data_IF_497594781882
#
_entry.id   IF_497594781882
#
_cell.length_a   1.000
_cell.length_b   1.000
_cell.length_c   1.000
_cell.angle_alpha   90.00
_cell.angle_beta   90.00
_cell.angle_gamma   90.00
#
_symmetry.space_group_name_H-M   'P 1'
#
loop_
_entity.id
_entity.type
_entity.pdbx_description
1 polymer ?
#
# COMPACT_ATOMS: atom_id res chain seq x y z
N UNK A 1 35.60 80.87 17.20
CA UNK A 1 36.76 79.81 16.95
C UNK A 1 37.05 79.36 16.14
N UNK A 2 38.08 79.84 15.10
CA UNK A 2 39.05 79.18 14.77
C UNK A 2 38.79 78.05 14.12
N UNK A 3 39.09 78.16 12.50
CA UNK A 3 40.31 78.79 11.89
C UNK A 3 41.17 78.58 12.56
N UNK A 4 42.49 77.47 11.63
CA UNK A 4 43.17 77.88 10.70
C UNK A 4 43.56 76.77 9.91
N UNK A 5 43.82 76.70 8.35
CA UNK A 5 44.65 76.35 8.10
C UNK A 5 46.41 77.08 7.85
N UNK A 6 47.20 76.50 7.70
CA UNK A 6 48.06 77.40 7.47
C UNK A 6 49.12 76.94 6.40
N UNK A 7 49.46 78.25 5.42
CA UNK A 7 50.28 77.66 4.54
C UNK A 7 51.75 78.01 4.31
N UNK A 8 52.40 78.12 3.60
CA UNK A 8 52.95 79.13 3.07
C UNK A 8 54.05 79.12 2.09
N UNK A 9 54.05 80.15 1.40
CA UNK A 9 54.36 80.49 -0.33
C UNK A 9 55.55 81.25 -0.19
N UNK A 10 55.76 81.68 -1.60
CA UNK A 10 56.44 82.69 -2.24
C UNK A 10 58.05 83.17 -2.73
N UNK A 11 57.79 83.65 -3.52
CA UNK A 11 58.86 85.20 -4.07
C UNK A 11 60.30 84.14 -4.68
N UNK A 12 60.04 84.12 -6.09
CA UNK A 12 61.15 85.59 -6.57
C UNK A 12 61.13 85.51 -8.32
N UNK A 13 60.24 86.06 -9.08
CA UNK A 13 60.37 87.20 -9.42
C UNK A 13 61.75 87.37 -10.44
N UNK A 14 61.13 87.72 -12.11
CA UNK A 14 61.16 88.66 -13.34
C UNK A 14 62.72 87.97 -13.90
N UNK A 15 62.33 87.93 -14.93
CA UNK A 15 63.53 88.42 -16.14
C UNK A 15 62.21 88.04 -17.31
N UNK A 16 62.56 89.72 -17.43
CA UNK A 16 61.91 90.45 -19.04
C UNK A 16 63.34 90.05 -19.36
N UNK A 17 63.43 89.36 -21.01
CA UNK A 17 63.62 89.99 -22.05
C UNK A 17 63.61 89.34 -23.54
N UNK A 18 63.17 89.17 -24.25
CA UNK A 18 62.41 88.99 -25.39
C UNK A 18 64.42 88.68 -26.52
N UNK A 19 63.92 88.85 -27.87
CA UNK A 19 63.19 87.51 -28.93
C UNK A 19 64.52 86.85 -29.74
N UNK A 20 64.44 85.96 -30.81
CA UNK A 20 64.61 85.80 -31.43
C UNK A 20 63.39 84.79 -32.74
N UNK A 21 63.35 85.95 -33.42
CA UNK A 21 62.36 85.80 -34.77
C UNK A 21 63.31 84.56 -35.49
N UNK A 22 61.99 83.59 -36.14
CA UNK A 22 62.69 82.67 -36.95
C UNK A 22 61.08 83.25 -38.23
N UNK A 23 61.48 83.96 -39.28
CA UNK A 23 60.29 84.55 -39.93
C UNK A 23 59.94 83.76 -41.47
N UNK A 24 59.38 83.09 -41.95
CA UNK A 24 58.96 82.92 -43.35
C UNK A 24 59.56 81.71 -43.83
N UNK A 25 58.32 81.00 -44.26
CA UNK A 25 57.82 81.00 -45.52
C UNK A 25 56.59 79.95 -45.64
N UNK A 26 55.71 80.76 -45.47
CA UNK A 26 53.90 80.65 -46.42
C UNK A 26 54.07 80.82 -48.12
N UNK A 27 53.79 79.69 -48.55
CA UNK A 27 52.76 80.01 -49.73
C UNK A 27 51.51 79.12 -49.90
N UNK A 28 50.43 79.61 -49.61
CA UNK A 28 49.19 79.31 -50.43
C UNK A 28 48.01 78.13 -50.07
N UNK A 29 47.17 79.10 -49.48
CA UNK A 29 46.00 78.11 -49.29
C UNK A 29 45.36 77.07 -50.01
N UNK A 30 45.04 75.90 -49.71
CA UNK A 30 44.33 74.81 -51.00
C UNK A 30 42.61 74.89 -49.90
N UNK A 31 41.73 75.25 -50.33
CA UNK A 31 39.99 74.94 -50.23
C UNK A 31 39.81 73.70 -49.91
N UNK A 32 39.38 73.87 -48.49
CA UNK A 32 38.25 73.32 -48.26
C UNK A 32 37.62 71.82 -48.92
N UNK A 33 37.84 70.77 -48.45
CA UNK A 33 36.32 69.44 -48.68
C UNK A 33 36.69 69.23 -47.23
N UNK A 34 35.39 69.34 -46.69
CA UNK A 34 34.63 68.58 -45.65
C UNK A 34 34.21 67.55 -46.27
N UNK A 35 34.69 66.02 -46.27
CA UNK A 35 33.88 64.93 -46.59
C UNK A 35 33.13 64.44 -45.43
N UNK A 36 32.25 64.86 -45.26
CA UNK A 36 31.41 64.08 -44.36
C UNK A 36 31.08 62.61 -44.64
N UNK A 37 32.07 62.32 -43.58
CA UNK A 37 31.89 59.91 -43.50
C UNK A 37 30.39 59.90 -43.05
N UNK A 38 29.67 59.06 -44.13
CA UNK A 38 28.04 59.00 -43.46
C UNK A 38 28.51 57.58 -42.47
N UNK A 39 26.85 57.87 -41.52
CA UNK A 39 27.26 57.15 -40.29
C UNK A 39 26.97 56.13 -40.46
N UNK A 40 27.97 55.52 -39.02
CA UNK A 40 27.98 53.62 -39.18
C UNK A 40 26.66 53.44 -38.85
N UNK A 41 26.20 52.04 -39.05
CA UNK A 41 24.90 51.33 -38.53
C UNK A 41 25.09 50.97 -36.96
N UNK A 42 24.53 50.62 -36.23
CA UNK A 42 24.53 50.62 -34.70
C UNK A 42 24.02 48.76 -34.40
N UNK A 43 25.20 48.50 -33.64
CA UNK A 43 25.58 46.93 -33.41
C UNK A 43 23.67 46.12 -33.22
N UNK A 44 23.93 44.92 -33.80
CA UNK A 44 22.81 44.13 -33.79
C UNK A 44 22.24 44.01 -31.80
N UNK A 45 21.18 44.36 -31.72
CA UNK A 45 20.71 44.61 -30.11
C UNK A 45 19.67 43.28 -29.78
N UNK A 46 20.91 42.42 -29.54
CA UNK A 46 20.08 41.27 -28.75
C UNK A 46 19.46 40.92 -28.10
N UNK A 47 18.27 40.64 -27.66
CA UNK A 47 17.68 41.29 -26.85
C UNK A 47 17.52 40.89 -25.63
N UNK A 48 17.94 42.00 -24.78
CA UNK A 48 18.51 41.58 -22.99
C UNK A 48 17.36 40.44 -22.26
N UNK A 49 16.19 40.66 -23.30
CA UNK A 49 14.75 39.88 -22.73
C UNK A 49 15.12 38.22 -22.84
N UNK A 50 16.07 37.49 -23.36
CA UNK A 50 16.18 36.19 -23.40
C UNK A 50 16.77 36.10 -22.23
N UNK A 51 17.90 36.64 -21.39
CA UNK A 51 18.91 36.30 -20.36
C UNK A 51 17.81 36.19 -18.89
N UNK A 52 17.33 37.32 -19.13
CA UNK A 52 16.23 37.19 -18.04
C UNK A 52 15.14 35.80 -18.15
N UNK A 53 14.70 35.77 -19.08
CA UNK A 53 13.91 34.32 -19.46
C UNK A 53 14.40 32.94 -18.77
N UNK A 54 15.79 33.09 -19.51
CA UNK A 54 16.72 31.97 -19.37
C UNK A 54 17.04 32.09 -17.81
N UNK A 55 17.29 33.09 -17.08
CA UNK A 55 17.93 32.92 -15.78
C UNK A 55 16.16 32.32 -14.79
N UNK A 56 15.47 33.03 -15.23
CA UNK A 56 14.08 32.74 -14.19
C UNK A 56 14.02 30.98 -14.88
N UNK A 57 14.00 30.78 -15.80
CA UNK A 57 13.70 29.03 -16.36
C UNK A 57 14.93 28.32 -14.97
N UNK A 58 16.17 28.77 -15.07
CA UNK A 58 17.09 27.93 -14.54
C UNK A 58 16.93 27.97 -13.15
N UNK A 59 15.95 29.29 -12.37
CA UNK A 59 15.90 29.19 -11.05
C UNK A 59 14.80 28.62 -10.98
N UNK A 60 13.77 28.30 -11.27
CA UNK A 60 12.74 27.61 -11.28
C UNK A 60 12.82 25.56 -11.30
N UNK A 61 13.77 25.82 -12.29
CA UNK A 61 14.23 23.97 -12.57
C UNK A 61 15.07 23.75 -11.23
N UNK A 62 16.00 24.87 -10.23
CA UNK A 62 16.65 24.39 -9.57
C UNK A 62 15.89 24.43 -8.35
N UNK A 63 15.10 25.45 -8.06
CA UNK A 63 13.82 25.20 -7.35
C UNK A 63 13.07 23.71 -6.92
N UNK A 64 12.65 23.54 -7.79
CA UNK A 64 11.65 22.03 -8.41
C UNK A 64 12.74 21.37 -8.28
N UNK A 65 13.82 21.20 -8.84
CA UNK A 65 15.12 20.10 -8.24
C UNK A 65 14.86 19.59 -7.01
N UNK A 66 15.82 20.90 -6.36
CA UNK A 66 15.97 21.18 -4.70
C UNK A 66 15.03 20.64 -3.66
N UNK A 67 13.28 21.07 -4.33
CA UNK A 67 12.51 20.75 -3.52
C UNK A 67 11.31 19.34 -3.55
N UNK A 68 12.24 18.67 -4.67
CA UNK A 68 12.23 17.49 -5.00
C UNK A 68 12.91 16.52 -4.43
N UNK A 69 14.00 16.79 -4.27
CA UNK A 69 15.58 15.79 -3.98
C UNK A 69 14.73 16.10 -2.24
N UNK A 70 14.79 17.30 -1.70
CA UNK A 70 14.30 17.76 -0.34
C UNK A 70 13.05 16.57 0.11
N UNK A 71 12.02 16.92 -0.92
CA UNK A 71 10.82 15.95 -0.20
C UNK A 71 11.62 14.09 -0.82
N UNK A 72 12.19 14.39 -1.74
CA UNK A 72 12.42 12.04 -1.75
C UNK A 72 13.50 12.16 0.02
N UNK A 73 14.03 13.15 -0.17
CA UNK A 73 15.18 12.52 1.35
C UNK A 73 13.95 13.19 2.62
N UNK A 74 12.89 13.44 2.71
CA UNK A 74 12.41 13.63 3.79
C UNK A 74 11.34 13.15 3.80
N UNK A 75 10.65 12.18 2.84
CA UNK A 75 9.84 10.90 2.98
C UNK A 75 10.72 10.01 3.68
N UNK A 76 10.75 9.88 4.91
CA UNK A 76 10.63 8.76 5.90
C UNK A 76 10.54 7.52 5.20
N UNK A 77 11.17 6.47 4.46
CA UNK A 77 10.79 5.10 3.76
C UNK A 77 9.96 4.80 5.00
N UNK A 78 10.04 4.48 6.10
CA UNK A 78 9.88 3.75 7.32
C UNK A 78 7.99 4.54 7.39
N UNK A 79 7.84 5.45 7.49
CA UNK A 79 6.49 6.19 7.89
C UNK A 79 5.61 5.89 6.56
N UNK A 80 6.27 5.66 5.32
CA UNK A 80 5.50 5.50 4.10
C UNK A 80 5.15 3.68 4.17
N UNK A 81 6.33 2.83 4.78
CA UNK A 81 6.30 1.72 5.08
C UNK A 81 5.17 0.83 5.87
N UNK A 82 5.15 2.06 6.89
CA UNK A 82 3.99 1.71 8.15
C UNK A 82 2.44 2.02 7.95
N UNK A 83 2.36 3.18 6.89
CA UNK A 83 1.09 3.09 6.34
C UNK A 83 1.15 2.35 5.13
N UNK A 84 1.85 1.70 4.39
CA UNK A 84 1.15 0.54 3.71
C UNK A 84 1.17 -0.48 4.26
N UNK A 85 1.68 -1.02 5.38
CA UNK A 85 1.04 -1.91 6.35
C UNK A 85 0.05 -2.22 6.74
N UNK A 86 -1.08 -0.76 7.14
CA UNK A 86 -2.25 -0.70 7.30
C UNK A 86 -2.92 -0.30 5.59
N UNK A 87 -2.37 -0.37 4.73
CA UNK A 87 -3.21 -0.10 4.01
C UNK A 87 -4.18 -1.08 3.28
N UNK A 88 -5.30 -0.48 2.61
CA UNK A 88 -6.17 -1.72 2.29
C UNK A 88 -5.94 -2.69 1.53
N UNK A 89 -6.52 -3.93 1.99
CA UNK A 89 -5.92 -5.00 0.90
C UNK A 89 -5.68 -5.02 -0.47
N UNK A 90 -4.87 -5.18 -1.65
CA UNK A 90 -4.92 -5.16 -3.26
C UNK A 90 -6.78 -5.59 -3.32
N UNK A 91 -7.27 -4.72 -3.64
CA UNK A 91 -8.71 -4.85 -4.50
C UNK A 91 -8.67 -5.02 -6.07
N UNK A 92 -8.99 -6.03 -7.13
CA UNK A 92 -9.07 -6.55 -8.05
C UNK A 92 -9.25 -4.75 -9.06
N UNK A 93 -9.09 -4.43 -10.02
CA UNK A 93 -9.87 -3.38 -10.74
C UNK A 93 -10.91 -3.99 -10.70
N UNK A 94 -12.35 -2.88 -10.77
CA UNK A 94 -13.64 -2.66 -11.04
C UNK A 94 -14.36 -2.90 -12.16
N UNK A 95 -15.27 -4.33 -12.79
CA UNK A 95 -15.32 -4.52 -13.98
C UNK A 95 -15.58 -3.09 -14.84
N UNK A 96 -16.26 -2.31 -14.15
CA UNK A 96 -16.40 -1.04 -14.95
C UNK A 96 -15.24 -0.08 -15.19
N UNK A 97 -14.11 -0.05 -14.70
CA UNK A 97 -12.94 0.42 -14.81
C UNK A 97 -12.23 -0.42 -15.78
N UNK A 98 -12.63 -1.46 -15.88
CA UNK A 98 -11.94 -2.55 -16.89
C UNK A 98 -12.21 -2.40 -18.18
N UNK A 99 -13.49 -1.73 -18.27
CA UNK A 99 -14.76 -1.40 -19.83
C UNK A 99 -14.18 -0.07 -19.77
N UNK A 100 -13.97 1.04 -19.13
CA UNK A 100 -13.16 2.00 -19.11
C UNK A 100 -11.64 2.02 -19.98
N UNK A 101 -10.97 1.46 -19.54
CA UNK A 101 -9.99 0.88 -19.81
C UNK A 101 -9.58 0.42 -21.30
N UNK A 102 -10.48 -0.41 -21.01
CA UNK A 102 -10.63 -1.42 -22.87
C UNK A 102 -10.94 -0.46 -23.69
N UNK A 103 -11.91 0.83 -23.07
CA UNK A 103 -11.87 1.84 -24.20
C UNK A 103 -11.43 3.10 -24.66
N UNK A 104 -10.34 3.07 -23.69
CA UNK A 104 -9.20 4.25 -24.00
C UNK A 104 -8.26 3.77 -24.68
N UNK A 105 -7.98 2.29 -24.22
CA UNK A 105 -6.67 2.01 -25.02
C UNK A 105 -6.76 1.01 -26.15
N UNK A 106 -6.13 1.38 -26.98
CA UNK A 106 -6.50 0.30 -28.35
C UNK A 106 -5.55 -1.06 -28.31
N UNK A 107 -5.79 -2.07 -28.94
CA UNK A 107 -6.17 -3.43 -28.93
C UNK A 107 -4.60 -3.53 -28.59
N UNK A 108 -4.07 -2.68 -29.77
CA UNK A 108 -2.52 -3.01 -29.85
C UNK A 108 -1.71 -2.42 -28.40
N UNK A 109 -2.38 -1.65 -27.85
CA UNK A 109 -2.16 -0.95 -26.34
C UNK A 109 -2.02 -2.00 -25.32
N UNK A 110 -3.30 -2.76 -25.15
CA UNK A 110 -3.56 -3.84 -24.63
C UNK A 110 -2.93 -5.08 -24.79
N UNK A 111 -2.67 -5.51 -26.05
CA UNK A 111 -1.79 -6.43 -26.08
C UNK A 111 -0.06 -6.37 -25.51
N UNK A 112 0.67 -4.91 -26.11
CA UNK A 112 1.88 -4.56 -24.93
C UNK A 112 2.00 -5.04 -23.16
N UNK A 113 0.67 -4.69 -22.93
CA UNK A 113 0.39 -4.49 -21.62
C UNK A 113 -0.28 -5.89 -20.95
N UNK A 114 -0.44 -7.43 -21.90
CA UNK A 114 -0.57 -8.33 -21.67
C UNK A 114 0.16 -9.43 -20.86
N UNK A 115 1.47 -9.14 -21.37
CA UNK A 115 2.50 -10.17 -20.96
C UNK A 115 3.16 -9.69 -19.46
N UNK A 116 3.49 -8.63 -18.71
CA UNK A 116 3.55 -8.04 -17.96
C UNK A 116 2.61 -8.27 -16.85
N UNK A 117 1.27 -7.66 -16.98
CA UNK A 117 0.44 -7.87 -16.25
C UNK A 117 -0.21 -9.27 -16.15
N UNK A 118 -0.13 -10.49 -17.00
CA UNK A 118 0.18 -11.86 -17.02
C UNK A 118 1.23 -12.47 -15.93
N UNK A 119 2.08 -12.36 -16.72
CA UNK A 119 3.73 -12.40 -15.25
C UNK A 119 3.07 -11.84 -14.08
N UNK A 120 2.60 -10.88 -13.86
CA UNK A 120 2.65 -10.56 -12.44
C UNK A 120 1.24 -11.39 -11.76
N UNK A 121 0.55 -11.19 -12.67
CA UNK A 121 -0.61 -11.61 -11.99
C UNK A 121 -0.10 -13.33 -11.50
N UNK A 122 0.34 -13.90 -12.47
CA UNK A 122 0.95 -15.55 -12.37
C UNK A 122 1.68 -15.62 -10.81
N UNK A 123 2.33 -14.62 -10.75
CA UNK A 123 3.45 -14.63 -9.71
C UNK A 123 2.26 -14.26 -8.40
N UNK A 124 1.28 -13.30 -8.40
CA UNK A 124 0.57 -12.85 -7.16
C UNK A 124 -0.24 -14.36 -6.99
N UNK A 125 -1.04 -14.39 -8.21
CA UNK A 125 -2.00 -15.87 -8.06
C UNK A 125 -0.65 -17.40 -7.43
N UNK A 126 0.26 -17.40 -7.51
CA UNK A 126 0.83 -18.92 -7.05
C UNK A 126 1.48 -18.28 -5.17
N UNK A 127 1.80 -16.47 -5.14
CA UNK A 127 1.51 -16.39 -3.29
C UNK A 127 0.35 -16.47 -2.61
N UNK A 128 -0.74 -16.53 -3.03
CA UNK A 128 -1.92 -16.59 -3.18
C UNK A 128 -2.20 -18.14 -2.97
N UNK A 129 -1.74 -18.79 -3.09
CA UNK A 129 -1.87 -20.60 -3.08
C UNK A 129 -1.28 -20.86 -1.88
N UNK A 130 0.20 -20.29 -1.84
CA UNK A 130 1.19 -20.11 -0.09
C UNK A 130 0.32 -19.93 1.33
N UNK A 131 -0.96 -18.81 1.09
CA UNK A 131 -1.21 -18.15 2.09
C UNK A 131 -1.51 -19.55 3.21
N UNK A 132 -1.54 -19.44 4.12
CA UNK A 132 -2.01 -20.00 5.23
C UNK A 132 -3.46 -19.53 5.58
N UNK A 133 -3.72 -20.78 6.26
CA UNK A 133 -5.38 -20.98 5.99
C UNK A 133 -5.43 -19.69 7.28
N UNK A 134 -4.79 -19.58 8.49
CA UNK A 134 -4.72 -18.80 9.36
C UNK A 134 -4.30 -17.22 9.10
N UNK A 135 -3.95 -16.94 7.72
CA UNK A 135 -3.69 -15.31 7.35
C UNK A 135 -3.87 -13.88 7.77
N UNK A 136 -5.64 -14.49 7.77
CA UNK A 136 -5.70 -13.44 8.43
C UNK A 136 -5.98 -12.96 9.83
N UNK A 137 -5.56 -14.17 10.32
CA UNK A 137 -5.73 -13.76 11.83
C UNK A 137 -4.25 -13.32 11.82
N UNK A 138 -3.35 -14.50 11.44
CA UNK A 138 -1.97 -13.35 11.81
C UNK A 138 -1.84 -12.11 11.29
N UNK A 139 -2.25 -11.87 10.45
CA UNK A 139 -2.13 -10.31 9.79
C UNK A 139 -1.93 -9.36 11.26
N UNK A 140 -3.50 -9.34 10.95
CA UNK A 140 -4.81 -8.72 12.76
C UNK A 140 -3.39 -8.69 13.30
N UNK A 141 -2.59 -9.94 14.14
CA UNK A 141 -1.72 -9.54 14.90
C UNK A 141 -0.45 -9.01 14.81
N UNK A 142 -0.17 -9.26 14.03
CA UNK A 142 1.31 -8.57 13.45
C UNK A 142 0.79 -7.23 13.42
N UNK A 143 -0.10 -6.71 12.92
CA UNK A 143 -0.57 -5.13 13.11
C UNK A 143 -0.89 -4.54 14.32
N UNK A 144 -1.47 -5.71 14.95
CA UNK A 144 -1.52 -4.86 17.38
C UNK A 144 -0.02 -5.28 17.29
N UNK A 145 0.79 -6.05 17.23
CA UNK A 145 2.15 -6.19 17.72
C UNK A 145 2.70 -4.97 17.40
N UNK A 146 2.88 -4.43 16.13
CA UNK A 146 3.65 -3.32 15.22
C UNK A 146 2.80 -1.93 16.02
N UNK A 147 1.39 -1.85 16.38
CA UNK A 147 1.23 -0.57 17.26
C UNK A 147 1.14 -0.92 18.40
N UNK A 148 1.49 -1.67 19.27
CA UNK A 148 1.89 -1.89 20.51
C UNK A 148 3.62 -2.25 20.72
N UNK A 149 4.61 -2.20 19.71
CA UNK A 149 5.78 -1.70 20.14
C UNK A 149 5.44 0.00 19.70
N UNK A 150 5.39 0.42 18.67
CA UNK A 150 5.25 1.86 18.46
C UNK A 150 4.58 2.90 19.88
N UNK A 151 3.58 2.24 19.80
CA UNK A 151 2.01 2.99 21.29
C UNK A 151 2.22 2.06 22.65
N UNK A 152 3.17 1.46 22.90
CA UNK A 152 2.94 0.58 24.57
C UNK A 152 2.25 1.57 25.51
N UNK A 153 2.06 2.61 25.54
CA UNK A 153 1.58 3.07 26.67
C UNK A 153 0.09 3.52 25.90
N UNK A 154 -0.28 3.51 25.04
CA UNK A 154 -1.79 3.62 24.46
C UNK A 154 -2.45 3.43 24.75
N UNK A 155 -3.48 4.04 25.32
CA UNK A 155 -5.04 2.93 26.09
C UNK A 155 -5.78 2.30 25.14
N UNK A 156 -5.60 3.14 23.57
CA UNK A 156 -6.16 2.92 22.06
C UNK A 156 -6.22 1.60 21.78
N UNK A 157 -4.53 1.56 21.46
CA UNK A 157 -4.03 0.15 21.22
C UNK A 157 -4.59 -1.22 22.12
N UNK A 158 -4.30 -1.00 23.79
CA UNK A 158 -4.71 -1.90 24.51
C UNK A 158 -6.17 -2.73 23.90
N UNK A 159 -7.05 -1.19 23.71
CA UNK A 159 -8.43 -1.53 23.33
C UNK A 159 -8.82 -2.05 22.55
N UNK A 160 -8.14 -2.11 21.12
CA UNK A 160 -7.80 -3.02 19.83
C UNK A 160 -7.51 -4.28 20.34
N UNK A 161 -6.75 -4.30 20.93
CA UNK A 161 -6.10 -5.32 20.86
C UNK A 161 -6.98 -5.95 21.98
N UNK A 162 -8.04 -6.21 22.70
CA UNK A 162 -8.94 -6.37 23.63
C UNK A 162 -10.25 -6.46 22.38
N UNK A 163 -10.15 -6.26 21.82
CA UNK A 163 -11.76 -6.17 21.04
C UNK A 163 -11.45 -6.69 19.89
N UNK A 164 -10.30 -6.87 19.51
CA UNK A 164 -10.02 -8.17 18.35
C UNK A 164 -10.03 -9.22 18.81
N UNK A 165 -9.09 -9.79 20.35
CA UNK A 165 -9.64 -10.74 21.16
C UNK A 165 -10.74 -11.72 21.39
N UNK A 166 -11.36 -10.36 21.60
CA UNK A 166 -12.70 -10.93 22.28
C UNK A 166 -13.71 -11.23 20.64
N UNK A 167 -13.33 -10.83 20.08
CA UNK A 167 -14.30 -11.17 18.50
C UNK A 167 -13.78 -11.82 18.15
N UNK A 168 -12.25 -12.96 18.46
CA UNK A 168 -12.42 -14.24 18.11
C UNK A 168 -12.45 -15.23 18.50
N UNK A 169 -12.55 -14.98 20.19
CA UNK A 169 -13.10 -15.77 21.17
C UNK A 169 -14.67 -15.91 20.90
N UNK A 170 -15.62 -15.05 21.11
CA UNK A 170 -16.92 -15.32 20.32
C UNK A 170 -17.12 -15.30 18.96
N UNK A 171 -16.66 -15.51 18.38
CA UNK A 171 -16.74 -15.95 16.35
C UNK A 171 -15.96 -16.96 16.58
N UNK A 172 -15.88 -17.78 17.72
CA UNK A 172 -14.79 -19.54 17.77
C UNK A 172 -16.06 -20.19 17.82
N UNK A 173 -16.22 -21.57 17.26
CA UNK A 173 -16.86 -22.63 17.54
C UNK A 173 -16.83 -23.22 19.14
N UNK A 174 -17.78 -23.31 19.77
CA UNK A 174 -17.27 -23.65 20.79
C UNK A 174 -17.20 -24.89 21.47
N UNK A 175 -16.29 -25.61 22.08
CA UNK A 175 -15.55 -26.35 22.29
C UNK A 175 -16.57 -27.86 22.53
N UNK A 176 -17.38 -27.19 22.96
CA UNK A 176 -18.38 -28.73 23.50
C UNK A 176 -18.86 -29.57 21.89
N UNK A 177 -19.18 -28.26 20.79
CA UNK A 177 -19.57 -28.60 19.39
C UNK A 177 -18.22 -29.37 18.67
N UNK A 178 -16.94 -29.49 19.00
CA UNK A 178 -15.79 -30.16 18.34
C UNK A 178 -15.86 -31.65 18.95
N UNK A 179 -16.86 -31.95 19.88
CA UNK A 179 -17.34 -33.17 20.49
C UNK A 179 -18.42 -33.72 20.47
N UNK A 180 -19.08 -33.07 19.68
CA UNK A 180 -20.33 -34.45 19.44
C UNK A 180 -19.90 -34.94 18.15
N UNK A 181 -19.50 -34.82 16.79
CA UNK A 181 -18.99 -36.09 15.93
C UNK A 181 -17.74 -36.78 16.73
N UNK A 182 -17.16 -36.77 17.59
CA UNK A 182 -16.66 -37.96 18.07
C UNK A 182 -17.50 -38.66 19.43
N UNK A 183 -18.81 -37.82 20.02
CA UNK A 183 -19.40 -38.55 20.79
C UNK A 183 -20.60 -39.43 19.90
N UNK A 184 -20.78 -38.89 18.71
CA UNK A 184 -21.70 -39.82 17.95
C UNK A 184 -21.00 -41.08 17.85
N UNK A 185 -20.17 -40.81 17.30
CA UNK A 185 -18.86 -42.32 16.89
C UNK A 185 -19.07 -43.30 17.57
N UNK A 186 -18.60 -42.68 19.29
CA UNK A 186 -18.78 -43.51 20.47
C UNK A 186 -19.65 -44.16 20.59
N UNK A 187 -21.26 -43.22 20.75
CA UNK A 187 -22.39 -44.04 20.68
C UNK A 187 -22.47 -45.12 19.56
N UNK A 188 -22.05 -44.78 18.25
CA UNK A 188 -22.11 -45.83 17.43
C UNK A 188 -21.28 -47.09 17.52
N UNK A 189 -20.00 -47.18 18.14
CA UNK A 189 -18.97 -48.38 18.22
C UNK A 189 -19.87 -49.14 18.97
N UNK A 190 -20.39 -48.42 20.54
CA UNK A 190 -21.02 -48.90 21.56
C UNK A 190 -22.28 -49.65 21.13
N UNK A 191 -22.69 -49.49 20.24
CA UNK A 191 -23.87 -50.27 19.53
C UNK A 191 -23.46 -51.61 18.40
N UNK A 192 -22.14 -51.19 17.72
CA UNK A 192 -21.33 -52.11 16.84
C UNK A 192 -21.27 -53.62 18.12
N UNK A 193 -20.32 -53.00 19.27
CA UNK A 193 -19.95 -54.03 20.53
C UNK A 193 -21.37 -54.40 20.86
N UNK A 194 -22.68 -53.60 21.25
CA UNK A 194 -23.77 -54.40 21.67
C UNK A 194 -24.14 -55.69 20.93
N UNK A 195 -24.69 -54.83 18.95
CA UNK A 195 -24.94 -55.69 18.74
C UNK A 195 -24.15 -57.28 18.28
N UNK A 196 -22.81 -57.18 18.45
CA UNK A 196 -21.76 -58.37 18.23
C UNK A 196 -21.79 -59.01 19.60
N UNK A 197 -22.08 -58.51 20.38
CA UNK A 197 -22.23 -59.17 21.62
C UNK A 197 -23.59 -59.95 22.37
N UNK A 198 -24.46 -59.13 21.16
CA UNK A 198 -26.02 -60.22 21.27
C UNK A 198 -25.97 -61.92 20.22
N UNK A 199 -25.00 -61.69 19.20
CA UNK A 199 -24.61 -62.39 17.60
C UNK A 199 -23.97 -63.61 18.98
N UNK A 200 -22.32 -63.49 20.09
CA UNK A 200 -22.07 -64.54 20.50
C UNK A 200 -22.59 -65.04 21.72
N UNK A 201 -23.73 -64.46 22.34
CA UNK A 201 -24.53 -65.35 23.43
C UNK A 201 -26.01 -65.64 23.26
N UNK A 202 -25.67 -66.67 22.37
CA UNK A 202 -27.08 -67.38 22.24
C UNK A 202 -28.29 -66.80 22.82
N UNK A 203 -29.33 -66.16 22.88
CA UNK A 203 -30.24 -65.67 23.83
C UNK A 203 -30.32 -64.44 24.26
N UNK A 204 -29.83 -63.33 24.17
CA UNK A 204 -29.73 -62.00 23.97
C UNK A 204 -30.11 -61.50 23.13
N UNK A 205 -31.48 -60.91 22.97
CA UNK A 205 -32.37 -59.73 21.80
C UNK A 205 -31.94 -58.73 21.96
N UNK A 206 -32.04 -57.34 21.27
CA UNK A 206 -32.26 -56.22 21.49
C UNK A 206 -33.61 -56.06 20.05
N UNK A 207 -34.32 -55.62 21.65
CA UNK A 207 -35.88 -54.65 21.09
C UNK A 207 -35.72 -53.83 19.75
N UNK A 208 -36.53 -53.96 19.18
CA UNK A 208 -36.85 -52.75 17.99
C UNK A 208 -36.95 -51.08 18.81
N UNK A 209 -37.22 -51.13 20.09
CA UNK A 209 -37.31 -50.21 20.60
C UNK A 209 -36.25 -49.58 21.32
N UNK A 210 -35.74 -50.59 21.72
CA UNK A 210 -34.04 -50.32 22.08
C UNK A 210 -33.14 -49.62 21.24
N UNK A 211 -33.05 -50.43 19.62
CA UNK A 211 -32.21 -50.00 18.77
C UNK A 211 -33.04 -48.57 18.35
N UNK A 212 -33.94 -48.32 17.88
CA UNK A 212 -34.30 -47.20 17.55
C UNK A 212 -33.74 -45.64 18.67
N UNK A 213 -34.21 -46.18 20.00
CA UNK A 213 -33.31 -45.09 21.19
C UNK A 213 -31.71 -45.37 21.08
N UNK A 214 -31.43 -46.15 20.94
CA UNK A 214 -29.80 -45.88 20.53
C UNK A 214 -29.48 -45.33 19.15
N UNK A 215 -30.41 -45.62 18.12
CA UNK A 215 -30.32 -44.83 16.78
C UNK A 215 -29.83 -43.55 17.11
N UNK A 216 -31.19 -42.86 17.70
CA UNK A 216 -31.70 -41.52 18.10
C UNK A 216 -30.45 -41.23 18.91
N UNK A 217 -30.39 -41.39 20.09
CA UNK A 217 -29.04 -40.89 20.47
C UNK A 217 -27.77 -40.94 19.81
N UNK A 218 -27.44 -41.52 18.73
CA UNK A 218 -26.34 -41.48 17.91
C UNK A 218 -26.69 -40.62 16.64
N UNK A 219 -27.91 -39.88 16.05
CA UNK A 219 -28.24 -38.76 15.58
C UNK A 219 -28.14 -37.91 15.91
N UNK A 220 -28.73 -37.85 17.65
CA UNK A 220 -29.27 -36.25 18.16
C UNK A 220 -27.31 -35.42 18.42
N UNK A 221 -26.32 -35.70 18.62
CA UNK A 221 -25.16 -34.95 18.22
C UNK A 221 -24.73 -34.42 17.35
N UNK A 222 -25.04 -35.74 16.41
CA UNK A 222 -25.18 -34.85 14.67
C UNK A 222 -25.57 -33.89 14.04
N UNK A 223 -27.08 -33.71 14.68
CA UNK A 223 -28.36 -32.48 14.46
C UNK A 223 -28.07 -31.61 14.88
N UNK A 224 -27.03 -31.53 16.49
CA UNK A 224 -26.73 -30.49 16.96
C UNK A 224 -25.80 -29.68 16.10
N UNK A 225 -24.36 -30.08 15.75
CA UNK A 225 -23.70 -29.48 15.16
C UNK A 225 -23.20 -30.20 13.68
N UNK A 226 -24.03 -29.15 12.57
CA UNK A 226 -23.77 -29.90 11.37
C UNK A 226 -22.35 -30.01 10.52
N UNK A 227 -21.62 -30.58 10.41
CA UNK A 227 -20.14 -30.72 10.58
C UNK A 227 -20.35 -29.92 9.45
N UNK A 228 -19.02 -29.32 8.66
CA UNK A 228 -18.23 -28.34 7.72
C UNK A 228 -18.82 -29.36 6.40
N UNK A 229 -18.26 -30.07 6.22
CA UNK A 229 -18.49 -31.32 5.10
C UNK A 229 -19.63 -31.41 4.75
N UNK A 230 -20.60 -31.67 5.82
CA UNK A 230 -22.33 -31.69 5.08
C UNK A 230 -23.06 -31.04 4.24
N UNK A 231 -22.53 -29.45 4.90
CA UNK A 231 -22.92 -28.56 3.84
C UNK A 231 -22.24 -28.21 2.89
N UNK A 232 -20.65 -28.48 2.63
CA UNK A 232 -20.55 -28.87 1.57
C UNK A 232 -20.90 -29.71 0.45
N UNK A 233 -21.10 -30.88 0.96
CA UNK A 233 -22.06 -31.72 0.43
C UNK A 233 -23.33 -31.26 -0.48
N UNK A 234 -24.25 -30.69 0.66
CA UNK A 234 -25.86 -29.82 0.47
C UNK A 234 -25.13 -29.03 -0.64
N UNK A 235 -24.09 -27.82 -0.40
CA UNK A 235 -23.99 -27.16 -1.76
C UNK A 235 -23.16 -27.39 -3.51
N UNK A 236 -22.83 -28.69 -2.80
CA UNK A 236 -22.68 -29.31 -4.10
C UNK A 236 -23.73 -29.90 -4.87
N UNK A 237 -24.96 -30.61 -4.28
CA UNK A 237 -25.86 -31.44 -4.51
C UNK A 237 -26.62 -30.56 -5.32
N UNK A 238 -27.13 -28.94 -5.20
CA UNK A 238 -27.66 -28.48 -5.26
C UNK A 238 -27.28 -27.44 -6.68
N UNK A 239 -25.72 -27.14 -6.90
CA UNK A 239 -24.97 -26.88 -7.50
C UNK A 239 -25.11 -27.58 -9.02
N UNK A 240 -25.18 -28.77 -8.68
CA UNK A 240 -25.18 -30.01 -9.71
C UNK A 240 -26.14 -30.04 -10.34
N UNK A 241 -27.26 -29.75 -9.83
CA UNK A 241 -28.76 -29.73 -9.87
C UNK A 241 -29.23 -28.54 -10.73
N UNK A 242 -28.34 -27.56 -11.40
CA UNK A 242 -28.50 -26.61 -11.72
C UNK A 242 -29.12 -25.30 -11.61
N UNK A 243 -29.16 -25.57 -10.31
CA UNK A 243 -30.12 -24.55 -9.28
C UNK A 243 -29.10 -23.42 -8.62
N UNK A 244 -29.30 -22.02 -8.83
CA UNK A 244 -28.12 -21.07 -7.96
C UNK A 244 -28.34 -21.39 -6.47
N UNK A 245 -26.99 -22.24 -5.43
CA UNK A 245 -27.12 -22.08 -3.92
C UNK A 245 -28.30 -21.11 -3.60
N UNK A 246 -28.71 -21.36 -2.36
CA UNK A 246 -29.34 -20.01 -1.73
C UNK A 246 -28.12 -19.35 -1.00
N UNK A 247 -28.54 -17.98 -0.74
CA UNK A 247 -27.40 -17.22 -0.50
C UNK A 247 -27.22 -17.32 1.23
N UNK A 248 -28.08 -18.15 2.00
CA UNK A 248 -28.64 -18.46 3.42
C UNK A 248 -27.95 -19.58 3.78
N UNK A 249 -27.10 -20.94 2.87
CA UNK A 249 -26.57 -21.89 2.84
C UNK A 249 -25.40 -21.54 2.80
N UNK A 250 -24.50 -20.76 1.62
CA UNK A 250 -23.56 -19.76 1.60
C UNK A 250 -22.75 -18.89 3.22
N UNK A 251 -23.98 -18.59 3.22
CA UNK A 251 -23.82 -17.82 4.67
C UNK A 251 -23.33 -18.58 5.43
N UNK A 252 -23.85 -19.53 5.96
CA UNK A 252 -23.87 -20.48 6.58
C UNK A 252 -22.21 -21.46 6.76
N UNK A 253 -22.23 -21.62 5.61
CA UNK A 253 -20.84 -21.98 5.22
C UNK A 253 -19.86 -21.37 5.74
N UNK A 254 -20.29 -19.95 5.40
CA UNK A 254 -19.10 -18.61 5.51
C UNK A 254 -18.44 -18.46 7.17
N UNK A 255 -19.46 -18.76 7.78
CA UNK A 255 -19.76 -18.38 9.46
C UNK A 255 -19.14 -19.71 10.20
N UNK A 256 -19.58 -20.80 9.28
CA UNK A 256 -18.74 -22.26 10.11
C UNK A 256 -16.95 -22.55 9.90
N UNK A 257 -17.03 -21.48 8.78
CA UNK A 257 -15.57 -21.48 8.25
C UNK A 257 -15.23 -20.70 9.14
N UNK A 258 -15.84 -19.50 9.24
CA UNK A 258 -14.85 -18.78 10.24
C UNK A 258 -14.81 -18.90 11.70
N UNK A 259 -15.80 -19.64 12.03
CA UNK A 259 -15.88 -20.33 13.56
C UNK A 259 -14.89 -21.52 13.77
N UNK A 260 -14.62 -22.12 13.14
CA UNK A 260 -13.76 -23.03 12.93
C UNK A 260 -11.98 -22.57 13.03
N UNK A 261 -11.87 -22.09 11.95
CA UNK A 261 -10.63 -20.75 11.84
C UNK A 261 -10.70 -20.26 13.12
N UNK A 262 -11.38 -19.60 13.42
CA UNK A 262 -11.18 -18.72 14.55
C UNK A 262 -10.79 -19.98 15.60
N UNK A 263 -11.68 -20.82 16.10
CA UNK A 263 -10.89 -21.71 17.01
C UNK A 263 -9.72 -22.63 16.55
N UNK A 264 -9.56 -23.12 15.42
CA UNK A 264 -8.16 -23.51 15.01
C UNK A 264 -7.25 -22.36 16.01
N UNK A 265 -6.97 -20.84 15.34
CA UNK A 265 -6.20 -19.82 15.98
C UNK A 265 -5.94 -19.79 17.32
N UNK A 266 -7.08 -20.01 17.84
CA UNK A 266 -7.02 -20.28 19.84
C UNK A 266 -6.42 -21.20 19.77
N UNK A 267 -6.98 -22.71 19.30
CA UNK A 267 -5.57 -23.59 19.83
C UNK A 267 -4.17 -23.41 19.38
N UNK A 268 -3.73 -23.46 18.55
CA UNK A 268 -2.70 -22.74 17.87
C UNK A 268 -2.01 -21.92 19.02
N UNK A 269 -2.55 -20.71 19.10
CA UNK A 269 -1.90 -19.69 20.15
C UNK A 269 -1.69 -20.32 21.95
N UNK A 270 -2.60 -21.08 22.10
CA UNK A 270 -2.37 -21.96 23.54
C UNK A 270 -1.35 -22.39 23.24
N UNK A 271 -1.14 -23.05 21.89
CA UNK A 271 0.01 -24.03 22.17
C UNK A 271 1.20 -23.90 22.12
N UNK A 272 0.94 -22.68 21.82
CA UNK A 272 2.81 -22.17 21.56
C UNK A 272 3.10 -21.16 22.89
N UNK A 273 2.01 -21.25 24.14
CA UNK A 273 2.35 -20.11 25.22
C UNK A 273 3.02 -21.34 26.12
N UNK A 274 2.78 -22.56 26.00
CA UNK A 274 3.15 -23.64 26.74
C UNK A 274 4.84 -23.91 26.74
#
# INVERSE_FOLDING_TARGET
>A
AISEPQPQPAFSSAAVSEPLVYLVNEPAPTRVQVELSPPSPPPPRWKAGHGFVAGLSLMAVLMAGSFFIWQSLSSNPLREALLTSVAPLPAPLAAKSIDELRKQTSDAGLGRLAEPVLQASGIQLEQLTQLPPLWAQAQGDALLSQAQQLWPASQEVKRLSALWQQQREAGAAPLVELKHYALAQERLRQLADRLNGLDEKKGRYMTVSELKSVVFAIQQPLTQSLPLEELLRQYQEQSQSGQTPPSALRQQIDSRFTQLLNRYALLASSSNAQ
#
